data_IF_922852700258
#
_entry.id   IF_922852700258
#
_cell.length_a   1.000
_cell.length_b   1.000
_cell.length_c   1.000
_cell.angle_alpha   90.00
_cell.angle_beta   90.00
_cell.angle_gamma   90.00
#
_symmetry.space_group_name_H-M   'P 1'
#
loop_
_entity.id
_entity.type
_entity.pdbx_description
1 polymer ?
#
# COMPACT_ATOMS: atom_id res chain seq x y z
N UNK A 1 -34.72 66.87 4.49
CA UNK A 1 -33.45 65.90 4.07
C UNK A 1 -33.62 64.69 5.01
N UNK A 2 -34.45 63.16 4.27
CA UNK A 2 -34.51 62.01 4.74
C UNK A 2 -33.18 61.54 4.87
N UNK A 3 -32.98 61.00 6.26
CA UNK A 3 -32.09 59.61 6.51
C UNK A 3 -32.09 58.46 6.12
N UNK A 4 -31.71 58.00 5.03
CA UNK A 4 -31.72 56.62 5.18
C UNK A 4 -31.11 55.55 6.21
N UNK A 5 -31.26 55.22 7.23
CA UNK A 5 -30.46 53.89 8.03
C UNK A 5 -30.62 52.90 7.17
N UNK A 6 -29.26 52.08 6.70
CA UNK A 6 -29.06 51.19 5.80
C UNK A 6 -28.69 50.04 7.35
N UNK A 7 -29.50 49.07 7.30
CA UNK A 7 -29.30 47.80 8.06
C UNK A 7 -28.89 46.95 7.28
N UNK A 8 -27.23 47.15 7.98
CA UNK A 8 -26.54 46.09 7.21
C UNK A 8 -27.11 44.60 8.13
N UNK A 9 -27.26 43.81 7.18
CA UNK A 9 -28.19 42.27 7.47
C UNK A 9 -26.91 41.07 7.55
N UNK A 10 -26.15 41.06 8.33
CA UNK A 10 -24.88 40.08 8.54
C UNK A 10 -25.77 38.75 8.85
N UNK A 11 -25.65 38.25 7.63
CA UNK A 11 -25.72 36.60 6.96
C UNK A 11 -24.68 36.19 7.71
N UNK A 12 -24.68 34.89 8.51
CA UNK A 12 -23.55 33.93 9.03
C UNK A 12 -23.43 33.50 7.86
N UNK A 13 -22.09 33.21 7.19
CA UNK A 13 -22.00 32.15 6.43
C UNK A 13 -21.75 30.96 7.10
N UNK A 14 -22.71 30.36 7.01
CA UNK A 14 -22.69 28.70 7.76
C UNK A 14 -21.48 28.00 6.37
N UNK A 15 -20.32 28.03 7.21
CA UNK A 15 -19.38 26.67 6.83
C UNK A 15 -19.81 26.03 6.82
N UNK A 16 -20.52 24.83 6.03
CA UNK A 16 -21.00 23.62 6.03
C UNK A 16 -19.61 23.03 6.11
N UNK A 17 -19.92 21.89 7.55
CA UNK A 17 -18.93 21.06 8.13
C UNK A 17 -19.21 19.77 7.24
N UNK A 18 -18.11 19.91 5.66
CA UNK A 18 -18.45 18.77 5.44
C UNK A 18 -18.03 17.45 5.99
N UNK A 19 -18.92 16.27 6.34
CA UNK A 19 -18.53 15.63 7.36
C UNK A 19 -17.62 14.32 6.74
N UNK A 20 -16.94 14.59 7.07
CA UNK A 20 -15.71 13.82 6.68
C UNK A 20 -15.80 12.22 6.90
N UNK A 21 -15.28 11.69 6.14
CA UNK A 21 -15.72 9.57 6.71
C UNK A 21 -13.71 8.98 6.34
N UNK A 22 -13.29 8.85 8.03
CA UNK A 22 -12.57 7.72 7.90
C UNK A 22 -12.97 6.80 8.05
N UNK A 23 -11.75 5.82 7.00
CA UNK A 23 -12.35 4.40 7.06
C UNK A 23 -11.33 3.58 7.22
N UNK A 24 -10.93 3.43 8.74
CA UNK A 24 -9.69 2.36 9.20
C UNK A 24 -9.65 1.26 9.56
N UNK A 25 -8.73 0.56 8.33
CA UNK A 25 -8.77 -0.51 8.06
C UNK A 25 -9.25 -1.41 9.22
N UNK A 26 -9.67 -2.96 9.42
CA UNK A 26 -9.27 -3.57 10.26
C UNK A 26 -7.89 -4.33 10.48
N UNK A 27 -7.74 -4.73 11.59
CA UNK A 27 -6.70 -5.04 12.02
C UNK A 27 -6.77 -7.18 11.20
N UNK A 28 -5.32 -7.70 10.59
CA UNK A 28 -5.79 -8.82 10.30
C UNK A 28 -5.76 -9.40 11.50
N UNK A 29 -6.99 -10.45 11.70
CA UNK A 29 -6.59 -11.74 12.66
C UNK A 29 -5.36 -12.47 12.62
N UNK A 30 -4.28 -12.48 13.89
CA UNK A 30 -3.02 -13.55 13.50
C UNK A 30 -2.01 -12.72 13.25
N UNK A 31 -1.94 -11.66 12.86
CA UNK A 31 -0.85 -10.60 12.37
C UNK A 31 -0.47 -9.47 13.65
N UNK A 32 0.40 -9.75 13.94
CA UNK A 32 1.13 -8.66 15.42
C UNK A 32 1.70 -7.28 14.57
N UNK A 33 0.86 -6.80 14.73
CA UNK A 33 1.58 -4.75 14.78
C UNK A 33 2.82 -4.35 15.26
N UNK A 34 3.33 -3.05 14.64
CA UNK A 34 4.27 -2.96 14.34
C UNK A 34 4.93 -2.97 16.14
N UNK A 35 6.22 -2.88 16.37
CA UNK A 35 6.65 -2.75 17.92
C UNK A 35 7.57 -1.64 17.78
N UNK A 36 7.46 -0.75 16.81
CA UNK A 36 8.48 0.50 16.25
C UNK A 36 7.48 1.63 16.30
N UNK A 37 6.22 1.97 15.31
CA UNK A 37 5.37 2.56 15.30
C UNK A 37 4.12 2.18 16.04
N UNK A 38 3.46 3.13 16.32
CA UNK A 38 2.03 3.17 16.66
C UNK A 38 1.28 4.29 15.98
N UNK A 39 0.10 3.87 15.69
CA UNK A 39 -0.25 4.97 14.44
C UNK A 39 -1.77 5.25 15.17
N UNK A 40 -1.77 6.35 15.29
CA UNK A 40 -3.59 6.69 15.59
C UNK A 40 -4.37 7.79 14.40
N UNK A 41 -5.34 7.53 14.03
CA UNK A 41 -5.69 8.60 13.04
C UNK A 41 -7.04 9.26 13.86
N UNK A 42 -7.11 11.05 13.22
CA UNK A 42 -8.84 11.28 12.97
C UNK A 42 -8.79 12.46 12.22
N UNK A 43 -9.96 12.89 12.05
CA UNK A 43 -10.98 13.46 10.91
C UNK A 43 -11.48 14.80 11.96
N UNK A 44 -11.31 15.71 12.50
CA UNK A 44 -11.69 16.31 13.59
C UNK A 44 -12.11 15.50 14.91
N UNK A 45 -12.28 14.78 15.32
CA UNK A 45 -12.53 14.12 16.56
C UNK A 45 -11.73 13.04 17.17
N UNK A 46 -11.96 12.71 18.37
CA UNK A 46 -10.65 11.74 18.88
C UNK A 46 -9.66 11.03 18.07
N UNK A 47 -8.50 10.70 18.28
CA UNK A 47 -7.61 9.97 17.25
C UNK A 47 -8.14 8.32 17.85
N UNK A 48 -7.96 7.63 16.65
CA UNK A 48 -8.64 5.98 17.10
C UNK A 48 -6.99 5.63 16.08
N UNK A 49 -7.18 4.06 17.34
CA UNK A 49 -5.66 3.35 16.49
C UNK A 49 -6.05 2.89 15.08
N UNK A 50 -4.91 2.89 14.66
CA UNK A 50 -4.89 2.63 13.05
C UNK A 50 -3.68 0.98 12.88
N UNK A 51 -4.43 0.14 12.46
CA UNK A 51 -3.09 -1.16 12.50
C UNK A 51 -1.77 -0.36 11.92
N UNK A 52 -0.80 -0.72 12.32
CA UNK A 52 0.43 -0.71 11.57
C UNK A 52 0.98 -2.06 11.69
N UNK A 53 1.51 -2.09 10.61
CA UNK A 53 1.59 -3.55 9.75
C UNK A 53 3.79 -3.40 10.31
N UNK A 54 4.13 -4.60 10.37
CA UNK A 54 5.72 -4.91 10.21
C UNK A 54 6.21 -6.01 9.51
N UNK A 55 7.05 -5.80 8.69
CA UNK A 55 7.93 -7.13 8.20
C UNK A 55 9.53 -6.55 8.55
N UNK A 56 10.45 -7.83 8.51
CA UNK A 56 11.57 -7.61 8.70
C UNK A 56 12.42 -8.07 7.73
N UNK A 57 13.80 -7.76 7.51
CA UNK A 57 14.51 -8.09 6.65
C UNK A 57 15.50 -9.67 6.81
N UNK A 58 15.23 -9.65 8.03
CA UNK A 58 16.04 -11.05 8.59
C UNK A 58 15.74 -12.37 8.27
N UNK A 59 14.82 -12.68 7.57
CA UNK A 59 14.18 -13.84 7.28
C UNK A 59 15.23 -14.18 6.00
N UNK A 60 14.91 -13.14 4.83
CA UNK A 60 15.08 -13.19 3.75
C UNK A 60 16.97 -13.25 3.46
N UNK A 61 17.48 -12.39 4.35
CA UNK A 61 18.83 -12.51 4.90
C UNK A 61 19.39 -13.39 4.75
N UNK A 62 18.81 -14.40 5.43
CA UNK A 62 19.12 -16.03 5.63
C UNK A 62 19.44 -16.59 4.48
N UNK A 63 18.30 -16.23 3.54
CA UNK A 63 17.65 -17.29 2.37
C UNK A 63 19.07 -16.87 1.16
N UNK A 64 19.26 -16.09 0.58
CA UNK A 64 20.04 -15.56 -0.25
C UNK A 64 21.89 -15.93 0.08
N UNK A 65 22.59 -16.27 -1.17
CA UNK A 65 23.47 -16.35 -0.94
C UNK A 65 24.45 -15.44 -1.87
N UNK A 66 23.93 -15.18 -2.37
CA UNK A 66 24.75 -14.17 -3.00
C UNK A 66 24.44 -12.80 -3.55
N UNK A 67 23.32 -12.26 -2.19
CA UNK A 67 22.90 -10.97 -2.43
C UNK A 67 22.01 -10.63 -0.43
N UNK A 68 22.99 -10.34 0.08
CA UNK A 68 22.88 -10.37 1.34
C UNK A 68 22.11 -9.18 2.05
N UNK A 69 20.57 -9.56 2.03
CA UNK A 69 19.69 -8.57 2.76
C UNK A 69 20.47 -7.94 3.90
N UNK A 70 20.71 -6.81 4.27
CA UNK A 70 21.20 -6.23 5.51
C UNK A 70 20.59 -6.84 6.52
N UNK A 71 20.42 -7.15 7.20
CA UNK A 71 19.91 -7.41 8.86
C UNK A 71 19.77 -6.43 9.63
N UNK A 72 18.44 -6.73 10.37
CA UNK A 72 17.98 -5.85 11.47
C UNK A 72 17.30 -4.39 10.87
N UNK A 73 16.90 -4.65 10.01
CA UNK A 73 15.98 -3.73 9.39
C UNK A 73 14.45 -4.25 9.14
N UNK A 74 13.81 -2.88 9.19
CA UNK A 74 12.18 -3.17 9.46
C UNK A 74 11.08 -1.99 8.46
N UNK A 75 10.28 -2.41 8.06
CA UNK A 75 9.12 -1.08 7.45
C UNK A 75 8.06 -1.33 7.98
N UNK A 76 7.42 -0.41 8.56
CA UNK A 76 6.14 -0.35 9.10
C UNK A 76 5.49 0.28 8.17
N UNK A 77 3.94 0.22 8.66
CA UNK A 77 3.43 1.00 7.29
C UNK A 77 1.51 1.02 8.08
N UNK A 78 1.26 2.15 8.02
CA UNK A 78 -0.63 1.85 8.01
C UNK A 78 -1.48 2.56 6.53
N UNK A 79 -2.28 1.74 6.26
CA UNK A 79 -2.94 1.87 5.57
C UNK A 79 -4.32 2.48 6.26
N UNK A 80 -5.64 3.15 5.36
CA UNK A 80 -6.48 3.52 5.64
C UNK A 80 -7.14 4.37 4.25
N UNK A 81 -8.39 4.56 4.34
CA UNK A 81 -9.13 5.49 3.44
C UNK A 81 -9.70 6.56 3.75
N UNK A 82 -9.94 7.84 3.12
CA UNK A 82 -11.00 9.02 3.86
C UNK A 82 -11.49 9.51 2.46
N UNK A 83 -12.48 10.19 2.77
CA UNK A 83 -13.06 11.43 2.06
C UNK A 83 -13.33 12.75 3.18
N UNK A 84 -13.77 13.59 2.10
CA UNK A 84 -14.25 14.86 3.31
C UNK A 84 -13.16 15.54 4.35
N UNK A 85 -12.56 16.52 3.97
CA UNK A 85 -11.75 17.19 4.55
C UNK A 85 -10.16 16.46 4.94
N UNK A 86 -9.20 16.92 5.87
CA UNK A 86 -8.13 16.37 6.42
C UNK A 86 -8.11 15.27 7.16
N UNK A 87 -7.27 14.23 7.31
CA UNK A 87 -7.28 12.97 8.47
C UNK A 87 -5.44 13.74 8.93
N UNK A 88 -5.92 14.10 10.28
CA UNK A 88 -4.32 13.72 10.93
C UNK A 88 -3.79 12.27 11.17
N UNK A 89 -2.79 11.81 10.89
CA UNK A 89 -1.88 11.08 11.54
C UNK A 89 -0.80 11.28 12.09
N UNK A 90 -1.38 10.80 13.85
CA UNK A 90 -0.20 10.98 14.54
C UNK A 90 0.20 9.81 14.77
N UNK A 91 1.75 9.55 14.93
CA UNK A 91 2.64 8.41 14.63
C UNK A 91 3.63 8.79 16.38
N UNK A 92 3.87 7.40 16.56
CA UNK A 92 4.10 7.47 18.14
C UNK A 92 5.75 6.81 17.50
N UNK A 93 6.83 7.18 17.92
CA UNK A 93 8.23 6.46 17.70
C UNK A 93 8.67 5.96 18.76
N UNK A 94 10.02 4.91 18.80
CA UNK A 94 10.48 4.13 19.97
C UNK A 94 11.29 5.43 20.33
N UNK A 95 12.45 5.80 20.18
CA UNK A 95 12.92 7.06 20.39
C UNK A 95 12.52 8.61 20.05
N UNK A 96 13.52 9.28 20.78
CA UNK A 96 13.06 10.92 20.63
C UNK A 96 13.78 10.75 19.47
N UNK A 97 13.19 12.31 18.80
CA UNK A 97 13.84 12.56 17.44
C UNK A 97 13.49 14.34 17.07
N UNK A 98 14.37 14.95 17.21
CA UNK A 98 14.54 16.28 16.74
C UNK A 98 13.63 17.15 16.14
N UNK A 99 13.56 16.08 14.24
CA UNK A 99 13.72 16.75 13.27
C UNK A 99 12.74 15.50 12.85
N UNK A 100 11.78 15.50 11.91
CA UNK A 100 11.14 14.38 10.73
C UNK A 100 10.57 15.07 9.64
N UNK A 101 10.44 14.36 8.38
CA UNK A 101 10.38 14.58 6.91
C UNK A 101 9.19 13.88 6.46
N UNK A 102 8.54 13.87 5.43
CA UNK A 102 7.56 13.37 5.06
C UNK A 102 8.30 13.55 3.43
N UNK A 103 8.35 11.81 2.81
CA UNK A 103 8.81 12.24 1.56
C UNK A 103 7.13 11.47 0.56
N UNK A 104 7.08 11.64 -1.09
CA UNK A 104 8.00 12.98 -1.73
C UNK A 104 7.45 14.29 -1.01
N UNK A 105 8.96 14.96 -0.69
CA UNK A 105 8.46 16.18 -0.36
C UNK A 105 7.30 17.03 -1.43
N UNK A 106 7.01 16.98 -2.63
CA UNK A 106 6.56 17.73 -3.79
C UNK A 106 4.82 17.43 -3.27
N UNK A 107 4.23 16.01 -2.27
CA UNK A 107 3.27 16.99 -2.19
C UNK A 107 2.48 17.36 -1.04
N UNK A 108 3.81 17.99 -0.35
CA UNK A 108 3.74 19.45 0.60
C UNK A 108 3.37 19.14 1.75
N UNK A 109 3.02 17.62 2.23
CA UNK A 109 3.00 17.40 4.01
C UNK A 109 4.25 18.05 4.78
N UNK A 110 3.63 18.24 5.64
CA UNK A 110 5.09 18.22 6.93
C UNK A 110 4.69 17.20 8.24
N UNK A 111 6.34 17.18 8.55
CA UNK A 111 5.97 16.43 10.12
C UNK A 111 6.21 16.95 10.84
N UNK A 112 5.29 17.28 11.70
CA UNK A 112 5.35 18.32 13.00
C UNK A 112 5.90 17.40 14.33
N UNK A 113 6.80 17.82 14.77
CA UNK A 113 6.94 17.20 15.94
C UNK A 113 6.14 17.56 17.11
N UNK A 114 5.65 16.59 18.07
CA UNK A 114 4.30 17.40 19.26
C UNK A 114 4.67 16.79 20.44
N UNK A 115 5.59 15.96 20.56
CA UNK A 115 6.49 15.54 21.19
C UNK A 115 7.78 15.02 21.34
N UNK A 116 8.38 14.39 22.30
CA UNK A 116 9.75 13.79 22.62
C UNK A 116 9.49 12.51 21.23
N UNK A 117 8.45 12.09 21.44
CA UNK A 117 8.24 10.80 20.16
C UNK A 117 7.33 10.93 19.35
N UNK A 118 6.72 11.80 19.49
CA UNK A 118 5.12 12.13 18.50
C UNK A 118 5.12 12.84 17.13
N UNK A 119 4.72 12.55 16.27
CA UNK A 119 4.89 13.77 15.42
C UNK A 119 3.55 13.53 14.73
N UNK A 120 3.15 14.68 14.40
CA UNK A 120 1.96 14.75 13.76
C UNK A 120 2.15 14.82 11.61
N UNK A 121 1.32 14.60 10.93
CA UNK A 121 1.37 14.28 9.68
C UNK A 121 0.13 14.81 9.18
N UNK A 122 -0.67 15.67 8.62
CA UNK A 122 -2.22 16.55 7.92
C UNK A 122 -1.47 15.86 6.69
N UNK A 123 -3.03 15.20 6.52
CA UNK A 123 -3.25 14.61 4.78
C UNK A 123 -4.19 14.60 4.60
N UNK A 124 -4.30 15.88 3.41
CA UNK A 124 -5.43 16.45 2.89
C UNK A 124 -5.66 15.53 1.35
N UNK A 125 -5.66 15.36 1.13
CA UNK A 125 -5.46 14.28 -0.21
C UNK A 125 -5.69 12.73 0.00
N UNK A 126 -6.08 11.74 -0.81
CA UNK A 126 -5.77 10.55 -1.46
C UNK A 126 -4.80 10.20 -2.70
N UNK A 127 -4.89 8.97 -2.08
CA UNK A 127 -3.58 8.42 -3.08
C UNK A 127 -2.50 9.07 -3.36
N UNK A 128 -2.12 8.65 -1.91
CA UNK A 128 -1.18 9.45 -1.05
C UNK A 128 -0.37 8.10 -0.38
N UNK A 129 0.91 8.49 -1.22
CA UNK A 129 2.04 7.02 -0.74
C UNK A 129 3.25 7.97 -0.09
N UNK A 130 3.40 7.49 1.11
CA UNK A 130 4.39 8.35 1.68
C UNK A 130 5.50 7.94 3.11
N UNK A 131 6.52 8.47 3.04
CA UNK A 131 7.39 7.83 3.88
C UNK A 131 7.49 8.78 4.94
N UNK A 132 7.66 8.57 6.09
CA UNK A 132 8.11 9.57 7.23
C UNK A 132 8.90 9.03 7.87
N UNK A 133 10.07 10.13 7.80
CA UNK A 133 11.94 9.86 8.31
C UNK A 133 12.09 10.86 9.48
N UNK A 134 12.59 9.81 10.45
CA UNK A 134 13.05 10.56 11.43
C UNK A 134 14.35 10.47 11.41
N UNK A 135 14.94 11.77 12.32
CA UNK A 135 16.45 12.16 12.46
C UNK A 135 17.28 11.38 13.35
N UNK A 136 16.46 10.37 14.49
CA UNK A 136 17.33 9.43 15.18
C UNK A 136 18.02 8.12 14.40
N UNK A 137 17.26 7.99 13.31
CA UNK A 137 17.72 6.82 12.39
C UNK A 137 18.10 7.40 10.83
N UNK A 138 18.76 8.39 11.15
CA UNK A 138 19.20 8.77 10.02
C UNK A 138 18.55 9.02 8.86
N UNK A 139 17.08 9.04 9.27
CA UNK A 139 15.78 9.67 7.89
C UNK A 139 15.91 10.67 7.28
N UNK A 140 16.52 11.63 8.35
CA UNK A 140 16.59 13.37 7.67
C UNK A 140 18.25 13.34 7.05
N UNK A 141 18.99 12.34 6.83
CA UNK A 141 20.36 12.68 6.41
C UNK A 141 21.14 11.39 5.61
N UNK A 142 20.59 10.15 5.92
CA UNK A 142 21.41 9.35 5.11
C UNK A 142 19.96 8.26 4.06
N UNK A 143 20.22 7.79 3.39
CA UNK A 143 19.61 6.81 2.46
C UNK A 143 19.06 5.32 3.37
N UNK A 144 19.51 5.11 4.05
CA UNK A 144 19.76 4.04 4.60
C UNK A 144 19.21 3.61 6.30
N UNK A 145 17.70 3.87 6.19
CA UNK A 145 16.85 4.04 7.15
C UNK A 145 16.85 2.43 7.54
N UNK A 146 16.90 2.47 9.23
CA UNK A 146 16.32 1.74 9.57
C UNK A 146 15.36 0.85 9.83
N UNK A 147 14.37 1.51 10.49
CA UNK A 147 13.08 1.06 10.98
C UNK A 147 11.79 2.32 9.63
N UNK A 148 11.67 1.85 8.46
CA UNK A 148 10.79 2.95 7.92
C UNK A 148 9.80 3.27 8.28
N UNK A 149 9.05 3.88 8.16
CA UNK A 149 7.66 4.61 8.51
C UNK A 149 6.79 5.04 7.43
N UNK A 150 5.40 3.82 6.67
CA UNK A 150 5.08 4.12 5.50
C UNK A 150 3.79 4.75 5.69
N UNK A 151 3.39 6.13 5.05
CA UNK A 151 1.37 6.12 5.24
C UNK A 151 0.78 6.28 3.65
N UNK A 152 -0.41 5.05 3.61
CA UNK A 152 -1.09 5.30 2.56
C UNK A 152 -2.20 5.27 2.98
N UNK A 153 -2.60 6.60 2.09
CA UNK A 153 -3.79 7.21 2.19
C UNK A 153 -4.34 7.13 1.06
N UNK A 154 -5.58 6.08 1.37
CA UNK A 154 -6.26 5.54 0.29
C UNK A 154 -7.36 6.28 -0.48
N UNK A 155 -7.93 6.52 -1.61
CA UNK A 155 -9.70 6.70 -2.26
C UNK A 155 -10.45 5.81 -1.14
N UNK A 156 -11.56 6.29 -1.05
CA UNK A 156 -12.17 5.40 -0.60
C UNK A 156 -12.53 3.80 -1.95
N UNK A 157 -12.87 2.93 -1.37
CA UNK A 157 -13.02 2.26 -2.74
C UNK A 157 -14.41 2.11 -3.32
N UNK A 158 -14.48 2.08 -4.77
CA UNK A 158 -15.71 2.09 -5.37
C UNK A 158 -15.52 0.66 -6.31
N UNK A 159 -16.90 0.09 -6.67
CA UNK A 159 -17.03 -1.47 -6.93
C UNK A 159 -16.78 -2.36 -6.57
N UNK A 160 -16.79 -2.52 -5.15
CA UNK A 160 -16.69 -3.65 -4.37
C UNK A 160 -17.81 -5.34 -4.84
N UNK A 161 -17.14 -6.14 -5.31
CA UNK A 161 -17.82 -6.72 -6.06
C UNK A 161 -18.60 -7.90 -4.71
N UNK A 162 -19.35 -8.74 -4.93
CA UNK A 162 -20.67 -9.57 -4.52
C UNK A 162 -19.80 -10.87 -4.16
N UNK A 163 -19.81 -11.08 -3.04
CA UNK A 163 -18.96 -12.28 -2.53
C UNK A 163 -19.33 -13.15 -2.98
N UNK A 164 -21.04 -13.69 -3.08
CA UNK A 164 -21.48 -14.81 -3.27
C UNK A 164 -21.43 -15.17 -5.11
N UNK A 165 -20.88 -14.08 -5.75
CA UNK A 165 -20.37 -14.33 -7.62
C UNK A 165 -19.51 -15.51 -7.64
N UNK A 166 -19.93 -16.32 -8.40
CA UNK A 166 -18.94 -17.37 -8.84
C UNK A 166 -18.17 -17.44 -9.52
N UNK A 167 -17.67 -15.73 -10.27
CA UNK A 167 -16.37 -15.15 -10.94
C UNK A 167 -15.71 -14.41 -9.84
N UNK A 168 -15.65 -14.42 -8.27
CA UNK A 168 -15.50 -13.70 -7.39
C UNK A 168 -14.57 -14.45 -6.75
N UNK A 169 -12.99 -14.58 -6.57
CA UNK A 169 -12.56 -14.58 -5.00
C UNK A 169 -12.20 -13.59 -4.02
N UNK A 170 -13.33 -13.77 -3.23
CA UNK A 170 -13.30 -12.94 -1.81
C UNK A 170 -12.89 -13.05 -0.97
N UNK A 171 -11.70 -12.28 -0.82
CA UNK A 171 -10.95 -13.08 0.65
C UNK A 171 -11.38 -11.57 1.71
N UNK A 172 -11.57 -12.09 2.88
CA UNK A 172 -12.42 -11.23 3.82
C UNK A 172 -11.31 -10.92 4.68
N UNK A 173 -11.53 -9.86 5.87
CA UNK A 173 -10.80 -9.37 6.57
C UNK A 173 -10.16 -10.61 7.66
N UNK A 174 -8.42 -11.08 7.75
CA UNK A 174 -8.42 -12.05 8.62
C UNK A 174 -7.11 -12.40 7.39
N UNK A 175 -5.90 -13.64 8.04
CA UNK A 175 -5.06 -14.38 7.18
C UNK A 175 -5.74 -15.66 6.34
N UNK A 176 -5.44 -15.66 5.31
CA UNK A 176 -5.73 -16.59 4.35
C UNK A 176 -4.30 -17.00 3.55
N UNK A 177 -3.37 -18.39 3.21
CA UNK A 177 -3.17 -18.65 3.21
C UNK A 177 -3.05 -19.60 1.83
N UNK A 178 -2.78 -19.35 1.18
CA UNK A 178 -3.05 -20.05 -0.56
C UNK A 178 -2.05 -21.46 -0.50
N UNK A 179 -1.12 -21.65 0.44
CA UNK A 179 -0.65 -22.85 0.01
C UNK A 179 0.36 -23.00 -1.37
N UNK A 180 1.15 -21.48 -1.99
CA UNK A 180 1.75 -21.42 -3.09
C UNK A 180 0.86 -20.52 -3.81
N UNK A 181 1.28 -20.58 -5.32
CA UNK A 181 0.79 -20.08 -6.06
C UNK A 181 -0.05 -20.41 -7.08
N UNK A 182 -1.31 -20.03 -6.69
CA UNK A 182 -2.73 -20.23 -7.28
C UNK A 182 -2.93 -19.69 -8.65
N UNK A 183 -3.47 -21.02 -9.34
CA UNK A 183 -3.84 -21.00 -11.01
C UNK A 183 -5.20 -20.59 -10.96
N UNK A 184 -5.23 -19.16 -11.46
CA UNK A 184 -6.65 -18.88 -11.69
C UNK A 184 -7.46 -19.86 -13.30
N UNK A 185 -8.48 -20.30 -12.55
CA UNK A 185 -9.46 -21.04 -13.48
C UNK A 185 -10.04 -19.79 -14.54
N UNK A 186 -10.72 -20.73 -15.77
CA UNK A 186 -11.17 -19.95 -16.72
C UNK A 186 -12.83 -18.94 -16.15
N UNK A 187 -12.90 -19.00 -15.24
CA UNK A 187 -14.43 -18.92 -14.57
C UNK A 187 -13.91 -17.72 -13.79
N UNK A 188 -13.02 -17.22 -13.13
CA UNK A 188 -12.61 -16.38 -12.31
C UNK A 188 -12.23 -15.12 -12.79
N UNK A 189 -13.34 -13.95 -12.49
CA UNK A 189 -13.16 -12.66 -13.41
C UNK A 189 -12.26 -11.83 -12.27
N UNK A 190 -12.67 -11.63 -10.78
CA UNK A 190 -11.89 -10.78 -9.88
C UNK A 190 -11.66 -11.64 -8.96
N UNK A 191 -10.45 -11.00 -7.95
CA UNK A 191 -9.95 -11.11 -7.05
C UNK A 191 -10.36 -10.29 -6.04
N UNK A 192 -10.55 -10.01 -4.87
CA UNK A 192 -10.65 -9.04 -3.90
C UNK A 192 -10.17 -9.16 -2.83
N UNK A 193 -9.14 -8.30 -2.19
CA UNK A 193 -9.17 -8.55 -0.96
C UNK A 193 -9.15 -7.60 -0.22
N UNK A 194 -10.60 -7.59 0.46
CA UNK A 194 -11.17 -6.55 1.66
C UNK A 194 -9.96 -5.69 2.29
N UNK A 195 -10.63 -4.56 2.87
CA UNK A 195 -9.69 -4.18 4.18
C UNK A 195 -9.78 -5.00 5.36
N UNK A 196 -8.03 -5.02 5.28
CA UNK A 196 -7.37 -6.15 7.08
C UNK A 196 -7.39 -7.34 6.19
N UNK A 197 -7.66 -7.62 4.95
CA UNK A 197 -7.49 -9.08 4.20
C UNK A 197 -5.66 -9.11 4.35
N UNK A 198 -5.07 -10.00 4.74
CA UNK A 198 -3.67 -10.48 4.47
C UNK A 198 -3.62 -12.24 3.68
N UNK A 199 -3.26 -12.15 2.47
CA UNK A 199 -3.62 -13.40 2.03
C UNK A 199 -1.75 -13.63 1.39
N UNK A 200 -0.94 -14.77 2.52
CA UNK A 200 -0.16 -15.64 2.00
C UNK A 200 -0.14 -16.27 0.45
N UNK A 201 0.51 -16.10 -0.27
CA UNK A 201 0.70 -16.96 -1.59
C UNK A 201 1.18 -16.06 -2.84
N UNK A 202 0.34 -16.35 -3.91
CA UNK A 202 0.68 -16.00 -5.23
C UNK A 202 -0.56 -16.38 -6.03
N UNK A 203 -0.47 -15.51 -7.39
CA UNK A 203 -1.37 -16.06 -8.76
C UNK A 203 -1.23 -15.81 -9.37
N UNK A 204 -1.57 -16.68 -10.58
CA UNK A 204 -1.07 -16.96 -11.88
C UNK A 204 -2.61 -17.03 -12.60
N UNK A 205 -2.59 -15.39 -13.37
CA UNK A 205 -3.82 -16.10 -14.86
C UNK A 205 -3.28 -16.87 -15.52
N UNK A 206 -4.63 -18.09 -15.65
CA UNK A 206 -4.45 -18.89 -16.97
C UNK A 206 -5.49 -19.15 -18.03
N UNK A 207 -5.57 -17.87 -17.92
CA UNK A 207 -7.38 -17.76 -19.13
C UNK A 207 -7.10 -16.84 -20.07
N UNK A 208 -7.68 -16.94 -21.10
CA UNK A 208 -7.40 -16.01 -22.21
C UNK A 208 -8.00 -14.67 -21.96
N UNK A 209 -8.94 -13.75 -20.77
CA UNK A 209 -9.32 -13.09 -20.42
C UNK A 209 -8.89 -12.09 -19.21
N UNK A 210 -9.49 -10.66 -19.31
CA UNK A 210 -8.79 -9.66 -18.41
C UNK A 210 -9.36 -10.61 -17.15
N UNK A 211 -8.32 -10.04 -15.49
CA UNK A 211 -8.89 -10.01 -15.03
C UNK A 211 -8.53 -9.20 -14.23
N UNK A 212 -9.47 -8.56 -12.69
CA UNK A 212 -9.33 -7.59 -11.51
C UNK A 212 -8.83 -8.29 -10.49
N UNK A 213 -8.29 -7.64 -10.25
CA UNK A 213 -7.26 -7.68 -8.33
C UNK A 213 -7.91 -6.50 -7.86
N UNK A 214 -8.40 -6.65 -6.92
CA UNK A 214 -9.08 -5.28 -6.44
C UNK A 214 -9.26 -5.21 -5.18
N UNK A 215 -8.91 -4.05 -4.12
CA UNK A 215 -9.20 -4.09 -2.50
C UNK A 215 -8.30 -3.16 -2.15
N UNK A 216 -8.36 -3.38 -0.69
CA UNK A 216 -7.59 -2.67 0.33
C UNK A 216 -6.43 -3.60 1.24
N UNK A 217 -6.72 -5.13 1.13
CA UNK A 217 -6.04 -6.05 1.48
C UNK A 217 -4.43 -6.17 0.76
N UNK A 218 -3.87 -7.10 1.71
CA UNK A 218 -2.34 -7.56 1.62
C UNK A 218 -2.14 -8.92 0.53
N UNK A 219 -1.18 -8.70 -0.19
CA UNK A 219 -0.92 -10.23 -0.46
C UNK A 219 0.42 -9.94 -0.23
N UNK A 220 0.47 -11.20 0.49
CA UNK A 220 2.28 -11.66 1.10
C UNK A 220 2.92 -12.64 0.27
N UNK A 221 4.16 -12.54 0.13
CA UNK A 221 5.07 -13.79 -0.39
C UNK A 221 5.74 -14.02 1.36
N UNK A 222 5.86 -13.46 2.55
CA UNK A 222 6.77 -13.68 3.05
C UNK A 222 6.74 -15.11 3.82
N UNK A 223 6.02 -16.12 3.72
CA UNK A 223 6.47 -17.55 4.64
C UNK A 223 6.82 -18.23 3.28
N UNK A 224 6.67 -17.92 2.30
CA UNK A 224 7.50 -18.74 1.16
C UNK A 224 9.39 -18.23 1.35
N UNK A 225 10.09 -19.47 0.67
CA UNK A 225 11.30 -19.00 0.07
C UNK A 225 11.90 -18.08 -0.79
N UNK A 226 12.66 -17.25 -0.72
CA UNK A 226 13.67 -17.00 -2.22
C UNK A 226 13.48 -17.72 -3.16
N UNK A 227 12.25 -17.28 -4.55
CA UNK A 227 12.46 -18.52 -5.82
C UNK A 227 11.60 -19.80 -5.19
N UNK A 228 10.60 -19.34 -4.43
CA UNK A 228 9.89 -21.09 -3.75
C UNK A 228 9.42 -21.90 -5.02
N UNK A 229 9.55 -22.88 -4.56
CA UNK A 229 9.47 -24.31 -5.90
C UNK A 229 7.26 -24.09 -5.81
N UNK A 230 6.73 -24.11 -4.80
CA UNK A 230 5.40 -23.40 -4.48
C UNK A 230 4.89 -22.61 -6.02
N UNK A 231 5.80 -21.27 -6.22
CA UNK A 231 5.71 -20.68 -7.24
C UNK A 231 5.75 -21.36 -8.67
N UNK A 232 4.97 -21.23 -9.98
CA UNK A 232 5.57 -21.47 -11.28
C UNK A 232 5.97 -20.85 -12.12
N UNK A 233 5.95 -19.33 -11.25
CA UNK A 233 6.68 -18.43 -11.82
C UNK A 233 7.78 -17.75 -10.97
N UNK A 234 8.24 -16.47 -11.78
CA UNK A 234 8.74 -15.78 -10.72
C UNK A 234 8.65 -14.63 -10.68
N UNK A 235 7.41 -14.34 -10.49
CA UNK A 235 6.58 -13.23 -9.82
C UNK A 235 5.56 -13.91 -8.39
N UNK A 236 5.53 -13.09 -7.71
CA UNK A 236 4.02 -13.05 -6.41
C UNK A 236 2.71 -13.32 -7.32
N UNK A 237 2.29 -12.14 -8.00
CA UNK A 237 1.88 -12.12 -9.18
C UNK A 237 2.02 -12.25 -10.27
N UNK A 238 1.53 -13.33 -11.45
CA UNK A 238 1.69 -13.60 -12.49
C UNK A 238 1.27 -13.01 -13.45
N UNK A 239 0.15 -12.30 -14.19
CA UNK A 239 -0.59 -12.11 -14.98
C UNK A 239 -0.52 -12.15 -16.71
N UNK A 240 0.52 -12.70 -16.85
CA UNK A 240 1.24 -12.66 -18.31
C UNK A 240 0.04 -13.11 -19.26
N UNK A 241 -0.90 -14.12 -19.03
CA UNK A 241 -1.95 -14.83 -20.00
C UNK A 241 -3.21 -13.94 -19.50
N UNK A 242 -3.70 -13.90 -21.50
CA UNK A 242 -4.88 -12.91 -21.30
C UNK A 242 -4.77 -11.63 -21.78
N UNK A 243 -5.28 -10.79 -20.93
CA UNK A 243 -5.02 -9.11 -21.55
C UNK A 243 -5.66 -8.15 -21.25
N UNK A 244 -5.84 -7.26 -20.68
CA UNK A 244 -7.10 -5.90 -20.09
C UNK A 244 -7.04 -5.99 -18.69
N UNK A 245 -5.22 -6.70 -17.47
CA UNK A 245 -5.82 -6.88 -16.24
C UNK A 245 -6.11 -5.51 -15.86
N UNK A 246 -6.77 -5.67 -14.74
CA UNK A 246 -6.51 -4.22 -13.57
C UNK A 246 -6.38 -4.87 -12.46
N UNK A 247 -4.85 -4.03 -11.81
CA UNK A 247 -4.84 -4.26 -10.29
C UNK A 247 -4.49 -2.96 -9.76
N UNK A 248 -5.47 -3.05 -8.41
CA UNK A 248 -5.91 -2.00 -7.48
C UNK A 248 -5.79 -1.85 -6.31
N UNK A 249 -4.79 -0.91 -5.70
CA UNK A 249 -5.39 -0.98 -3.95
C UNK A 249 -4.80 -1.43 -3.43
N UNK A 250 -4.21 -3.06 -3.56
CA UNK A 250 -3.61 -3.31 -3.02
C UNK A 250 -2.44 -3.36 -2.44
N UNK A 251 -1.63 -3.58 -1.62
CA UNK A 251 -0.32 -4.14 -0.78
C UNK A 251 0.30 -5.37 -1.41
N UNK A 252 1.56 -5.37 -2.21
CA UNK A 252 2.32 -6.26 -2.38
C UNK A 252 3.27 -6.84 -1.27
N UNK A 253 3.36 -7.28 -0.67
CA UNK A 253 4.77 -7.40 0.49
C UNK A 253 5.51 -8.83 0.75
N UNK A 254 6.93 -8.62 0.76
CA UNK A 254 7.79 -9.52 1.01
C UNK A 254 7.88 -10.54 -0.25
N UNK A 255 7.77 -10.12 -1.42
CA UNK A 255 7.77 -11.04 -3.08
C UNK A 255 8.81 -12.57 -2.59
N UNK A 256 8.46 -13.31 -2.97
CA UNK A 256 9.46 -14.47 -3.16
C UNK A 256 10.30 -14.38 -4.27
N UNK A 257 10.45 -13.45 -5.26
CA UNK A 257 11.23 -12.79 -6.41
C UNK A 257 10.59 -11.81 -6.80
N UNK A 258 9.86 -11.35 -7.74
CA UNK A 258 9.78 -10.51 -8.52
C UNK A 258 8.08 -10.02 -7.47
N UNK A 259 7.92 -8.72 -7.16
CA UNK A 259 6.08 -8.34 -6.81
C UNK A 259 5.68 -9.15 -8.06
N UNK A 260 5.44 -8.11 -9.48
CA UNK A 260 4.64 -8.38 -10.54
C UNK A 260 5.32 -8.69 -11.79
N UNK A 261 4.39 -9.73 -12.83
CA UNK A 261 4.77 -9.61 -14.07
C UNK A 261 3.42 -9.59 -15.01
N UNK A 262 3.80 -8.59 -15.82
CA UNK A 262 2.26 -8.61 -16.52
C UNK A 262 2.35 -8.13 -18.44
N UNK A 263 3.33 -8.96 -18.47
CA UNK A 263 3.47 -9.25 -20.28
C UNK A 263 2.89 -8.84 -21.03
N UNK A 264 1.26 -9.34 -20.68
CA UNK A 264 -0.01 -9.22 -21.70
C UNK A 264 -0.11 -7.53 -22.01
N UNK A 265 -1.02 -7.38 -22.76
CA UNK A 265 -1.59 -6.06 -23.61
C UNK A 265 -2.01 -5.53 -22.91
N UNK A 266 -2.59 -4.49 -22.41
CA UNK A 266 -3.17 -3.67 -21.86
C UNK A 266 -3.68 -3.71 -20.45
N UNK A 267 -2.32 -3.68 -19.90
CA UNK A 267 -2.90 -3.79 -18.07
C UNK A 267 -2.71 -2.50 -17.27
N UNK A 268 -3.68 -2.53 -16.55
CA UNK A 268 -3.85 -1.51 -15.96
C UNK A 268 -3.18 -1.68 -14.43
N UNK A 269 -1.98 -0.80 -13.77
CA UNK A 269 -1.72 -1.09 -12.30
C UNK A 269 -2.17 0.32 -11.78
N UNK A 270 -2.69 0.48 -10.61
CA UNK A 270 -3.42 1.92 -10.36
C UNK A 270 -3.64 2.33 -8.93
N UNK A 271 -2.49 2.80 -7.99
CA UNK A 271 -2.94 2.76 -6.53
C UNK A 271 -2.52 1.57 -5.74
N UNK A 272 -1.62 0.36 -6.34
CA UNK A 272 -0.50 -0.61 -5.55
C UNK A 272 0.39 0.16 -5.20
N UNK A 273 0.92 -0.42 -3.74
CA UNK A 273 2.22 -0.41 -3.42
C UNK A 273 3.09 -1.44 -3.26
N UNK A 274 4.00 -1.58 -3.73
CA UNK A 274 5.15 -2.78 -3.40
C UNK A 274 6.30 -2.33 -2.29
N UNK A 275 6.40 -3.17 -1.40
CA UNK A 275 7.04 -2.66 -0.29
C UNK A 275 7.99 -3.73 0.05
N UNK A 276 9.22 -3.71 1.04
CA UNK A 276 9.55 -4.94 1.54
C UNK A 276 10.27 -6.45 0.80
N UNK A 277 11.21 -5.23 -0.81
CA UNK A 277 11.69 -6.23 -1.16
C UNK A 277 13.26 -6.28 -1.39
N UNK A 278 13.26 -7.46 0.35
CA UNK A 278 14.40 -7.73 1.21
C UNK A 278 15.10 -8.32 0.23
N UNK A 279 15.36 -9.56 -0.73
CA UNK A 279 15.83 -10.00 -1.06
C UNK A 279 16.23 -8.97 -3.00
N UNK A 280 17.41 -9.50 -3.26
CA UNK A 280 17.79 -9.01 -4.56
C UNK A 280 16.82 -9.84 -6.19
N UNK A 281 16.23 -9.45 -6.90
CA UNK A 281 15.72 -10.03 -7.92
C UNK A 281 14.26 -9.57 -7.53
N UNK A 282 13.88 -8.77 -6.73
CA UNK A 282 12.56 -8.28 -6.20
C UNK A 282 12.09 -6.72 -6.94
N UNK A 283 12.11 -7.21 -8.44
CA UNK A 283 11.89 -6.72 -9.44
C UNK A 283 10.31 -6.14 -9.27
N UNK A 284 9.90 -4.80 -9.41
CA UNK A 284 8.64 -4.15 -9.32
C UNK A 284 7.57 -4.18 -10.15
N UNK A 285 7.61 -3.37 -11.14
CA UNK A 285 6.22 -3.73 -12.22
C UNK A 285 7.39 -4.25 -13.78
N UNK A 286 6.79 -4.87 -13.96
CA UNK A 286 7.12 -5.68 -15.62
C UNK A 286 5.56 -5.41 -16.10
N UNK A 287 5.96 -4.45 -17.06
CA UNK A 287 4.94 -4.19 -17.80
C UNK A 287 4.97 -4.61 -19.68
N UNK A 288 3.41 -5.00 -20.27
CA UNK A 288 3.97 -5.35 -21.40
C UNK A 288 3.26 -4.26 -22.36
N UNK A 289 3.06 -3.98 -23.46
CA UNK A 289 2.61 -3.21 -24.48
C UNK A 289 1.32 -2.48 -24.28
N UNK A 290 0.98 -1.34 -24.81
CA UNK A 290 -0.24 0.02 -23.81
C UNK A 290 -0.76 -0.34 -22.63
N UNK A 291 0.08 -0.76 -21.67
CA UNK A 291 0.04 -0.68 -20.38
C UNK A 291 0.22 0.15 -19.45
N UNK A 292 -0.82 0.64 -18.56
CA UNK A 292 -0.97 1.93 -17.81
C UNK A 292 -0.61 1.75 -15.89
N UNK A 293 0.73 2.58 -15.75
CA UNK A 293 1.03 1.98 -14.32
C UNK A 293 1.23 3.87 -13.28
N UNK A 294 0.00 4.30 -12.94
CA UNK A 294 -0.28 5.59 -11.90
C UNK A 294 -0.45 5.10 -10.68
N UNK A 295 -0.25 6.60 -9.50
CA UNK A 295 -0.87 5.99 -8.79
C UNK A 295 0.05 4.93 -7.56
N UNK A 296 1.21 4.62 -7.96
CA UNK A 296 2.00 3.52 -7.61
C UNK A 296 2.83 3.36 -6.77
N UNK A 297 3.38 3.01 -5.48
CA UNK A 297 4.51 3.14 -4.48
C UNK A 297 5.29 1.78 -4.85
N UNK A 298 6.06 2.11 -5.25
CA UNK A 298 7.64 0.58 -5.82
C UNK A 298 8.43 0.90 -4.88
N UNK A 299 8.94 0.27 -3.65
CA UNK A 299 10.55 0.30 -3.46
C UNK A 299 10.73 -1.17 -4.17
N UNK A 300 11.42 -1.90 -4.82
CA UNK A 300 12.27 -2.56 -5.28
C UNK A 300 13.75 -2.96 -5.17
N UNK A 301 14.12 -3.95 -5.16
CA UNK A 301 15.62 -4.54 -4.83
C UNK A 301 16.26 -5.16 -6.31
N UNK A 302 15.55 -4.44 -7.08
CA UNK A 302 16.27 -4.54 -8.64
C UNK A 302 15.43 -3.52 -9.83
N UNK A 303 15.39 -3.98 -10.80
CA UNK A 303 14.44 -2.94 -11.59
C UNK A 303 13.26 -2.58 -11.12
N UNK A 304 12.98 -1.71 -10.80
CA UNK A 304 11.79 -0.69 -10.42
C UNK A 304 10.34 -0.96 -11.16
N UNK A 305 10.64 -0.69 -12.57
CA UNK A 305 9.89 -0.43 -13.36
C UNK A 305 10.20 -0.91 -15.31
N UNK A 306 9.96 -2.46 -15.39
CA UNK A 306 10.50 -2.97 -16.62
C UNK A 306 9.26 -2.67 -17.41
N UNK A 307 9.29 -1.39 -18.76
CA UNK A 307 8.96 -1.01 -19.64
C UNK A 307 9.28 -1.90 -20.89
N UNK A 308 8.93 -3.56 -20.95
CA UNK A 308 9.44 -4.57 -22.53
C UNK A 308 8.83 -4.14 -23.72
N UNK A 309 9.92 -4.32 -24.56
CA UNK A 309 9.10 -3.96 -25.84
C UNK A 309 7.96 -4.97 -26.30
N UNK A 310 6.70 -4.60 -27.00
CA UNK A 310 6.24 -5.09 -28.24
C UNK A 310 6.83 -5.94 -28.75
N UNK A 311 6.76 -7.15 -28.77
CA UNK A 311 7.01 -7.81 -29.86
C UNK A 311 6.40 -8.00 -30.85
N UNK A 312 6.99 -7.69 -32.14
CA UNK A 312 6.16 -7.47 -33.52
C UNK A 312 5.50 -9.12 -33.36
N UNK A 313 4.34 -9.01 -33.51
CA UNK A 313 3.51 -10.52 -34.25
C UNK A 313 3.53 -10.71 -35.38
#
# INVERSE_FOLDING_TARGET
MVTKTILALLIPILVGQTSGNLNIYPAPEGIHASDKFQVYLSQGGQPKSSFTYITTSDKRAKETPTAKAKRGRSVSWTSFSFSGGAVTVEIHTPQDFHNCIVRPQHYGYKCQRTGNKTAYVTVSSTSRMMSVEFDYDYGSSSEDIKDKMLIFADPPESNVPNEHDSSVLFYKAGVQKLNGQVHLNNSIKTIYLAPGAWVEGGFLTTANHGVTFRGRGILSARSYKWKDDQFTTNATLDVDKGGNHVIEGIVIVDPHHFFFRGRSSCNIIRNVKMIAPWAHNSDGVVLGRYGLVEDTFIWANDDSLKVIRSYSV
#
